data_IF_852715357947
#
_entry.id   IF_852715357947
#
_cell.length_a   1.000
_cell.length_b   1.000
_cell.length_c   1.000
_cell.angle_alpha   90.00
_cell.angle_beta   90.00
_cell.angle_gamma   90.00
#
_symmetry.space_group_name_H-M   'P 1'
#
loop_
_entity.id
_entity.type
_entity.pdbx_description
1 polymer ?
#
# COMPACT_ATOMS: atom_id res chain seq x y z
N UNK A 1 -23.17 6.38 -5.28
CA UNK A 1 -21.83 5.20 -5.43
C UNK A 1 -21.94 3.57 -5.19
N UNK A 2 -21.39 3.17 -6.36
CA UNK A 2 -21.87 1.46 -6.41
C UNK A 2 -20.86 1.44 -5.18
N UNK A 3 -21.23 0.70 -4.64
CA UNK A 3 -19.67 -0.16 -3.22
C UNK A 3 -18.92 -1.16 -3.90
N UNK A 4 -17.86 -1.51 -3.14
CA UNK A 4 -17.03 -2.00 -3.45
C UNK A 4 -17.39 -3.47 -3.49
N UNK A 5 -17.05 -4.55 -4.06
CA UNK A 5 -17.27 -6.00 -4.23
C UNK A 5 -15.72 -6.73 -3.81
N UNK A 6 -16.22 -7.57 -2.51
CA UNK A 6 -15.07 -8.27 -1.95
C UNK A 6 -15.15 -9.97 -2.72
N UNK A 7 -14.59 -10.30 -3.38
CA UNK A 7 -13.93 -12.27 -3.62
C UNK A 7 -13.12 -12.33 -3.00
N UNK A 8 -12.97 -13.79 -2.94
CA UNK A 8 -12.44 -14.86 -2.12
C UNK A 8 -11.63 -15.81 -2.88
N UNK A 9 -10.65 -15.62 -2.87
CA UNK A 9 -10.08 -16.71 -4.37
C UNK A 9 -9.27 -17.94 -3.53
N UNK A 10 -9.81 -19.40 -3.48
CA UNK A 10 -9.45 -20.47 -3.11
C UNK A 10 -7.90 -20.57 -2.88
N UNK A 11 -7.20 -19.97 -3.97
CA UNK A 11 -5.85 -20.12 -4.32
C UNK A 11 -5.23 -18.39 -4.95
N UNK A 12 -3.97 -17.69 -4.61
CA UNK A 12 -3.30 -16.70 -5.30
C UNK A 12 -3.32 -17.26 -7.12
N UNK A 13 -3.25 -18.48 -7.50
CA UNK A 13 -3.71 -18.61 -9.09
C UNK A 13 -4.74 -18.14 -9.80
N UNK A 14 -5.85 -18.32 -8.67
CA UNK A 14 -7.26 -17.89 -9.31
C UNK A 14 -7.98 -16.30 -8.97
N UNK A 15 -6.53 -15.73 -8.49
CA UNK A 15 -6.57 -14.34 -8.59
C UNK A 15 -6.52 -13.29 -10.29
N UNK A 16 -7.39 -12.33 -10.53
CA UNK A 16 -7.18 -12.31 -11.99
C UNK A 16 -5.73 -11.87 -11.98
N UNK A 17 -5.20 -12.18 -13.05
CA UNK A 17 -3.74 -11.63 -13.63
C UNK A 17 -4.07 -10.50 -14.32
N UNK A 18 -3.69 -9.51 -13.55
CA UNK A 18 -3.61 -8.16 -14.55
C UNK A 18 -1.94 -8.30 -14.85
N UNK A 19 -1.95 -7.26 -15.99
CA UNK A 19 -0.74 -7.02 -16.47
C UNK A 19 0.65 -6.07 -15.87
N UNK A 20 1.20 -6.85 -14.59
CA UNK A 20 2.05 -6.16 -13.47
C UNK A 20 3.42 -6.47 -14.09
N UNK A 21 4.12 -5.54 -14.10
CA UNK A 21 5.97 -5.39 -14.11
C UNK A 21 6.07 -6.82 -13.34
N UNK A 22 7.80 -7.34 -14.04
CA UNK A 22 7.82 -8.45 -13.97
C UNK A 22 8.21 -8.38 -12.39
N UNK A 23 8.72 -7.49 -11.30
CA UNK A 23 8.72 -7.18 -10.52
C UNK A 23 7.39 -7.56 -9.35
N UNK A 24 7.04 -7.20 -9.63
CA UNK A 24 5.93 -7.90 -8.92
C UNK A 24 5.07 -9.13 -8.83
N UNK A 25 5.79 -10.03 -10.47
CA UNK A 25 5.55 -11.36 -10.34
C UNK A 25 6.08 -12.08 -9.07
N UNK A 26 7.09 -11.79 -8.42
CA UNK A 26 8.07 -12.86 -7.27
C UNK A 26 7.53 -12.68 -6.08
N UNK A 27 6.61 -12.14 -5.89
CA UNK A 27 6.09 -11.95 -4.51
C UNK A 27 4.24 -12.74 -5.05
N UNK A 28 4.19 -13.40 -3.90
CA UNK A 28 3.03 -14.24 -4.20
C UNK A 28 1.93 -13.32 -3.79
N UNK A 29 0.61 -13.15 -5.20
CA UNK A 29 -0.40 -12.32 -4.79
C UNK A 29 -1.33 -13.23 -3.72
N UNK A 30 -1.40 -11.86 -2.93
CA UNK A 30 -2.71 -12.42 -1.61
C UNK A 30 -3.80 -11.44 -2.02
N UNK A 31 -3.77 -10.65 -2.89
CA UNK A 31 -4.66 -9.56 -3.04
C UNK A 31 -4.48 -8.79 -4.10
N UNK A 32 -5.63 -8.46 -4.33
CA UNK A 32 -5.61 -7.49 -5.74
C UNK A 32 -6.70 -6.19 -5.34
N UNK A 33 -6.77 -5.27 -5.57
CA UNK A 33 -7.53 -4.46 -6.73
C UNK A 33 -8.06 -4.87 -7.68
N UNK A 34 -9.15 -4.91 -8.13
CA UNK A 34 -9.78 -4.30 -9.78
C UNK A 34 -10.90 -3.47 -9.95
N UNK A 35 -10.04 -2.39 -10.67
CA UNK A 35 -10.89 -0.94 -11.01
C UNK A 35 -12.10 -1.12 -11.43
N UNK A 36 -11.68 -1.90 -12.62
CA UNK A 36 -12.80 -2.16 -13.86
C UNK A 36 -14.52 -2.64 -13.63
N UNK A 37 -14.06 -3.58 -12.31
CA UNK A 37 -15.21 -4.00 -11.73
C UNK A 37 -15.87 -4.05 -9.97
N UNK A 38 -15.04 -2.88 -9.60
CA UNK A 38 -14.95 -1.86 -8.20
C UNK A 38 -14.58 -3.42 -7.70
N UNK A 39 -13.84 -4.55 -7.70
CA UNK A 39 -13.71 -5.23 -6.93
C UNK A 39 -12.47 -5.79 -5.91
N UNK A 40 -12.31 -6.29 -5.15
CA UNK A 40 -11.30 -6.62 -4.08
C UNK A 40 -11.42 -8.11 -4.07
N UNK A 41 -10.15 -8.57 -4.77
CA UNK A 41 -9.37 -10.12 -4.25
C UNK A 41 -8.79 -10.10 -3.09
N UNK A 42 -8.97 -11.32 -2.40
CA UNK A 42 -8.16 -11.46 -1.46
C UNK A 42 -8.15 -13.36 -0.93
N UNK A 43 -7.38 -13.97 -1.13
CA UNK A 43 -6.67 -15.58 -1.14
C UNK A 43 -7.16 -15.75 0.40
N UNK A 44 -8.17 -17.29 0.58
CA UNK A 44 -8.56 -17.85 1.64
C UNK A 44 -7.49 -18.64 2.21
N UNK A 45 -7.63 -18.85 3.66
CA UNK A 45 -6.97 -19.73 4.22
C UNK A 45 -6.12 -18.90 5.14
N UNK A 46 -5.71 -17.64 5.44
CA UNK A 46 -4.76 -16.87 6.20
C UNK A 46 -5.66 -16.33 7.57
N UNK A 47 -5.14 -15.71 8.23
CA UNK A 47 -5.24 -15.35 9.61
C UNK A 47 -6.49 -14.20 9.07
N UNK A 48 -7.05 -13.61 10.33
CA UNK A 48 -7.90 -12.77 10.05
C UNK A 48 -7.18 -11.52 9.89
N UNK A 49 -6.26 -11.40 10.70
CA UNK A 49 -5.22 -10.17 11.09
C UNK A 49 -4.90 -9.61 9.83
N UNK A 50 -3.99 -11.11 8.90
CA UNK A 50 -3.08 -10.85 7.82
C UNK A 50 -4.52 -10.90 6.31
N UNK A 51 -5.51 -11.25 6.51
CA UNK A 51 -6.33 -10.86 5.47
C UNK A 51 -6.34 -9.86 5.71
N UNK A 52 -7.28 -8.82 6.94
CA UNK A 52 -7.40 -7.37 6.80
C UNK A 52 -6.70 -6.52 6.36
N UNK A 53 -5.18 -6.85 6.54
CA UNK A 53 -3.99 -5.86 6.40
C UNK A 53 -3.53 -5.88 4.25
N UNK A 54 -4.13 -7.13 3.78
CA UNK A 54 -3.97 -7.38 2.37
C UNK A 54 -5.45 -6.45 1.68
N UNK A 55 -6.49 -6.70 2.74
CA UNK A 55 -7.70 -5.65 1.81
C UNK A 55 -7.57 -4.45 2.62
N UNK A 56 -6.64 -3.67 3.72
CA UNK A 56 -6.49 -2.35 3.77
C UNK A 56 -5.71 -1.70 2.66
N UNK A 57 -4.64 -2.70 1.85
CA UNK A 57 -3.66 -2.53 1.09
C UNK A 57 -4.39 -2.39 0.00
N UNK A 58 -5.26 -3.25 -0.86
CA UNK A 58 -6.09 -2.97 -1.77
C UNK A 58 -7.13 -1.93 -2.13
N UNK A 59 -7.76 -1.91 -0.36
CA UNK A 59 -8.74 -0.33 -0.58
C UNK A 59 -7.44 0.91 -0.86
N UNK A 60 -6.76 0.79 0.29
CA UNK A 60 -5.87 1.92 -0.61
C UNK A 60 -5.54 2.72 -2.25
N UNK A 61 -5.72 1.54 -3.01
CA UNK A 61 -5.44 1.47 -4.01
C UNK A 61 -6.63 1.76 -4.61
N UNK A 62 -7.65 1.39 -4.29
CA UNK A 62 -9.19 1.73 -4.73
C UNK A 62 -9.77 3.00 -4.49
N UNK A 63 -9.05 3.84 -3.02
CA UNK A 63 -9.45 5.33 -2.61
C UNK A 63 -8.17 6.27 -3.49
N UNK A 64 -6.89 5.76 -3.99
CA UNK A 64 -5.72 6.38 -4.91
C UNK A 64 -6.56 6.77 -5.78
N UNK A 65 -7.07 5.84 -6.49
CA UNK A 65 -7.42 5.96 -7.77
C UNK A 65 -9.20 7.01 -8.29
N UNK A 66 -9.83 6.92 -6.89
CA UNK A 66 -11.18 7.72 -6.93
C UNK A 66 -10.32 9.44 -6.44
N UNK A 67 -9.27 9.52 -5.94
CA UNK A 67 -9.39 10.27 -5.17
C UNK A 67 -7.73 10.99 -5.59
N UNK A 68 -6.56 10.57 -5.95
CA UNK A 68 -5.58 11.12 -6.41
C UNK A 68 -5.16 11.01 -7.97
N UNK A 69 -4.62 12.00 -8.25
CA UNK A 69 -4.06 12.19 -9.78
C UNK A 69 -3.22 10.58 -9.69
N UNK A 70 -2.87 10.15 -11.53
CA UNK A 70 -2.09 9.09 -11.88
C UNK A 70 -0.94 9.47 -11.01
N UNK A 71 -0.22 8.35 -9.95
CA UNK A 71 0.66 8.54 -9.46
C UNK A 71 2.14 7.46 -9.80
N UNK A 72 3.11 7.73 -9.36
CA UNK A 72 4.14 6.78 -9.17
C UNK A 72 4.30 5.43 -8.99
N UNK A 73 4.91 4.65 -9.08
CA UNK A 73 4.32 3.11 -7.91
C UNK A 73 5.16 3.21 -6.96
N UNK A 74 5.99 4.10 -6.50
CA UNK A 74 7.00 3.81 -5.24
C UNK A 74 5.91 4.84 -4.29
N UNK A 75 5.03 5.44 -4.82
CA UNK A 75 3.94 6.31 -4.19
C UNK A 75 3.00 5.62 -3.41
N UNK A 76 2.57 4.87 -4.83
CA UNK A 76 1.27 3.80 -5.12
C UNK A 76 1.76 3.19 -3.60
N UNK A 77 2.30 1.89 -4.48
CA UNK A 77 2.36 1.40 -2.95
C UNK A 77 3.06 1.55 -1.62
N UNK A 78 3.97 2.70 -1.68
CA UNK A 78 4.15 3.22 -0.53
C UNK A 78 3.51 3.55 0.37
N UNK A 79 2.05 4.16 -0.69
CA UNK A 79 0.98 4.66 0.72
C UNK A 79 0.31 3.59 1.22
N UNK A 80 -0.19 2.53 -0.09
CA UNK A 80 -0.81 1.26 0.56
C UNK A 80 -0.05 0.55 1.41
N UNK A 81 1.06 0.51 1.95
CA UNK A 81 1.84 -0.45 2.58
C UNK A 81 1.81 0.63 3.92
N UNK A 82 1.68 2.15 4.03
CA UNK A 82 1.11 2.98 5.04
C UNK A 82 -0.18 2.52 5.68
N UNK A 83 -0.98 2.39 4.78
CA UNK A 83 -2.50 1.63 5.00
C UNK A 83 -2.34 0.55 5.91
N UNK A 84 -1.33 -0.28 5.11
CA UNK A 84 -1.27 -1.80 5.86
C UNK A 84 -1.10 -1.59 6.83
N UNK A 85 0.39 -1.09 7.22
CA UNK A 85 1.07 -0.76 8.26
C UNK A 85 0.17 -0.51 9.78
N UNK A 86 -0.23 0.32 8.95
CA UNK A 86 -1.40 0.88 10.24
C UNK A 86 -2.23 0.38 10.79
N UNK A 87 -2.92 -0.63 10.38
CA UNK A 87 -3.93 -1.78 10.72
C UNK A 87 -3.48 -3.08 10.88
N UNK A 88 -1.85 -3.49 10.79
CA UNK A 88 -1.06 -4.14 11.90
C UNK A 88 -0.73 -3.88 12.64
N UNK A 89 -0.21 -2.74 12.78
CA UNK A 89 -0.03 -2.23 14.47
C UNK A 89 -1.14 -1.77 15.26
N UNK A 90 -2.50 -1.30 14.66
CA UNK A 90 -4.11 -1.79 15.35
C UNK A 90 -4.39 -2.57 15.65
N UNK A 91 -4.02 -3.77 14.93
CA UNK A 91 -4.29 -5.01 15.58
C UNK A 91 -3.43 -5.69 16.52
N UNK A 92 -2.39 -5.34 16.82
CA UNK A 92 -0.96 -5.54 17.77
C UNK A 92 -0.32 -6.24 17.07
N UNK A 93 0.31 -6.62 16.03
CA UNK A 93 1.02 -7.38 15.34
C UNK A 93 2.46 -6.50 14.96
N UNK A 94 3.04 -6.22 16.01
CA UNK A 94 3.96 -4.95 16.08
C UNK A 94 5.50 -5.38 15.29
N UNK A 95 5.58 -6.66 15.59
CA UNK A 95 6.53 -7.62 14.85
C UNK A 95 6.44 -7.65 13.12
N UNK A 96 5.75 -8.08 13.18
CA UNK A 96 5.29 -7.74 11.15
C UNK A 96 5.25 -6.37 11.05
N UNK A 97 4.91 -5.35 12.12
CA UNK A 97 4.88 -4.17 11.16
C UNK A 97 6.25 -3.34 11.27
N UNK A 98 6.96 -4.17 12.00
CA UNK A 98 8.98 -3.93 12.04
C UNK A 98 9.29 -4.69 11.32
N UNK A 99 8.87 -5.51 10.39
CA UNK A 99 9.31 -6.08 9.15
C UNK A 99 9.05 -5.54 7.80
N UNK A 100 7.87 -5.30 8.35
CA UNK A 100 7.61 -4.25 6.96
C UNK A 100 8.35 -2.76 6.92
N UNK A 101 8.37 -2.15 7.65
CA UNK A 101 9.55 -1.02 7.72
C UNK A 101 10.83 -1.12 7.42
N UNK A 102 11.25 -2.45 7.98
CA UNK A 102 12.76 -2.62 7.72
C UNK A 102 13.14 -3.52 6.27
N UNK A 103 11.81 -3.98 5.20
CA UNK A 103 11.74 -4.15 4.05
C UNK A 103 12.64 -3.66 3.06
N UNK A 104 14.21 -3.94 2.48
CA UNK A 104 15.13 -3.06 1.63
C UNK A 104 14.16 -2.91 0.17
N UNK A 105 12.66 -3.16 0.14
CA UNK A 105 12.56 -3.03 -0.85
C UNK A 105 12.48 -1.33 -1.26
N UNK A 106 12.48 -1.00 -2.90
CA UNK A 106 12.71 -0.13 -2.90
C UNK A 106 11.47 0.69 -3.42
N UNK A 107 10.34 -0.16 -3.46
CA UNK A 107 9.08 0.03 -3.72
C UNK A 107 7.99 0.50 -2.65
N UNK A 108 8.13 -0.80 -1.58
CA UNK A 108 7.07 -0.66 -0.93
C UNK A 108 7.92 -0.51 0.71
N UNK A 109 9.16 -0.95 0.89
CA UNK A 109 9.58 -0.52 1.91
C UNK A 109 10.31 0.70 2.11
N UNK A 110 10.75 1.60 1.19
CA UNK A 110 11.43 3.05 1.22
C UNK A 110 10.07 3.47 1.08
N UNK A 111 9.01 3.52 0.71
CA UNK A 111 7.94 4.23 0.58
C UNK A 111 7.27 4.22 1.24
N UNK A 112 7.03 3.14 1.82
CA UNK A 112 6.29 3.23 3.62
C UNK A 112 7.25 4.12 4.48
N UNK A 113 8.36 4.00 4.51
CA UNK A 113 9.40 4.69 5.45
C UNK A 113 9.07 6.09 4.71
N UNK A 114 8.76 7.07 3.65
CA UNK A 114 8.51 8.10 3.13
C UNK A 114 7.18 8.51 3.62
N UNK A 115 6.22 7.62 3.49
CA UNK A 115 4.92 7.50 4.41
C UNK A 115 5.04 8.15 5.50
N UNK A 116 5.62 7.18 6.41
CA UNK A 116 5.84 7.43 7.75
C UNK A 116 6.42 8.83 8.62
N UNK A 117 7.74 9.37 7.47
CA UNK A 117 8.24 10.65 8.04
C UNK A 117 7.42 11.43 7.75
N UNK A 118 6.56 12.06 6.40
CA UNK A 118 5.53 12.67 5.89
C UNK A 118 4.61 12.67 7.06
N UNK A 119 4.33 11.68 7.81
CA UNK A 119 3.39 11.27 8.55
C UNK A 119 3.68 12.38 9.94
N UNK A 120 4.95 11.65 10.38
CA UNK A 120 5.62 12.53 11.46
C UNK A 120 5.44 14.10 11.53
N UNK A 121 5.37 14.76 10.03
CA UNK A 121 5.78 15.65 10.07
C UNK A 121 4.11 17.02 9.94
N UNK A 122 3.32 16.32 9.36
CA UNK A 122 1.92 16.44 9.05
C UNK A 122 0.82 15.89 9.79
N UNK A 123 1.17 14.79 10.60
CA UNK A 123 0.23 14.02 10.73
C UNK A 123 -0.63 13.04 10.33
N UNK A 124 -1.48 12.27 10.55
CA UNK A 124 -1.80 11.30 9.53
C UNK A 124 -2.88 11.90 8.80
N UNK A 125 -4.05 13.05 8.91
CA UNK A 125 -4.85 13.37 7.96
C UNK A 125 -4.18 14.52 7.15
N UNK A 126 -2.93 14.88 7.53
CA UNK A 126 -1.79 15.88 6.62
C UNK A 126 -1.44 14.92 5.69
N UNK A 127 -0.76 13.47 5.82
CA UNK A 127 -0.66 12.85 4.43
C UNK A 127 -1.61 12.25 3.96
N UNK A 128 -2.77 12.29 4.25
CA UNK A 128 -3.87 11.87 3.43
C UNK A 128 -4.53 13.23 2.46
N UNK A 129 -4.08 14.32 3.18
CA UNK A 129 -4.52 15.75 2.32
C UNK A 129 -3.03 15.91 1.53
N UNK A 130 -2.27 15.59 1.25
CA UNK A 130 -1.04 15.68 0.52
C UNK A 130 -0.69 14.52 -0.37
N UNK A 131 -1.53 13.33 -0.21
CA UNK A 131 -1.06 12.10 -1.01
C UNK A 131 -2.34 12.45 -2.37
N UNK A 132 -3.82 13.21 -2.01
CA UNK A 132 -4.48 13.90 -2.95
C UNK A 132 -4.08 14.62 -4.20
N UNK A 133 -2.91 15.31 -3.76
CA UNK A 133 -2.22 16.05 -4.64
C UNK A 133 -0.59 15.84 -5.13
N UNK A 134 -0.39 14.52 -4.85
CA UNK A 134 0.92 13.95 -4.96
C UNK A 134 0.80 13.39 -5.95
N UNK A 135 1.94 13.08 -7.50
CA UNK A 135 1.90 12.53 -8.29
C UNK A 135 3.67 11.72 -7.64
N UNK A 136 4.34 11.91 -7.27
CA UNK A 136 5.76 11.25 -6.95
C UNK A 136 6.46 11.76 -5.60
N UNK A 137 7.38 11.25 -4.93
CA UNK A 137 8.04 11.37 -3.98
C UNK A 137 9.00 12.46 -4.72
N UNK A 138 9.12 13.33 -5.69
CA UNK A 138 10.00 13.89 -6.27
C UNK A 138 10.76 15.31 -5.23
N UNK A 139 9.03 15.94 -4.99
CA UNK A 139 9.11 17.44 -4.60
C UNK A 139 9.83 17.56 -3.05
N UNK A 140 10.52 16.10 -2.84
CA UNK A 140 11.00 16.52 -1.15
C UNK A 140 12.13 15.56 -1.22
N UNK A 141 12.70 14.97 -2.37
CA UNK A 141 14.29 14.84 -2.32
C UNK A 141 14.68 15.55 -2.16
N UNK A 142 15.10 16.58 -2.13
CA UNK A 142 16.32 17.60 -1.87
C UNK A 142 16.15 17.58 -0.22
N UNK A 143 14.90 17.67 0.58
CA UNK A 143 15.28 17.53 1.95
C UNK A 143 15.11 15.96 2.36
N UNK A 144 14.74 15.27 1.63
CA UNK A 144 15.61 13.56 2.31
C UNK A 144 16.93 13.49 2.02
N UNK A 145 17.67 13.62 0.34
CA UNK A 145 19.09 14.08 0.31
C UNK A 145 19.87 14.39 1.62
N UNK A 146 19.92 15.50 1.90
CA UNK A 146 20.17 15.84 3.66
C UNK A 146 19.85 15.32 4.84
N UNK A 147 18.76 14.11 5.10
CA UNK A 147 18.99 13.15 5.75
C UNK A 147 19.36 12.24 5.88
N UNK A 148 19.63 11.46 4.40
CA UNK A 148 20.12 10.43 4.07
C UNK A 148 22.05 10.51 4.63
N UNK A 149 22.16 11.72 4.42
CA UNK A 149 23.61 12.14 5.06
C UNK A 149 24.30 12.45 6.24
N UNK A 150 22.93 12.31 7.03
CA UNK A 150 23.30 12.76 8.45
C UNK A 150 23.04 11.56 9.06
#
# INVERSE_FOLDING_TARGET
EQPYKLKLAESAAAIPKLHTDAYMLSLTTVGLWVPKERTMWAVKGYPFWFTSAVLAHEHAHAWQQENCPPQSQDLLEGFAAWVEWRVVQNLGYASFAENMYRLPCPIYGRGLRRCLQLEQQVGAQGLLHKVKTMRNFSKWTSFWAMLDEM
#
